data_IF_570459706461
#
_entry.id   IF_570459706461
#
_cell.length_a   1.000
_cell.length_b   1.000
_cell.length_c   1.000
_cell.angle_alpha   90.00
_cell.angle_beta   90.00
_cell.angle_gamma   90.00
#
_symmetry.space_group_name_H-M   'P 1'
#
loop_
_entity.id
_entity.type
_entity.pdbx_description
1 polymer ?
#
# COMPACT_ATOMS: atom_id res chain seq x y z
N UNK A 1 20.57 13.77 -19.38
CA UNK A 1 19.87 14.20 -20.32
C UNK A 1 19.66 15.32 -20.83
N UNK A 2 19.76 15.38 -22.13
CA UNK A 2 19.33 17.60 -22.73
C UNK A 2 17.78 17.13 -22.59
N UNK A 3 17.63 18.11 -22.05
CA UNK A 3 15.76 18.27 -21.94
C UNK A 3 15.07 18.06 -23.15
N UNK A 4 15.85 18.65 -24.71
CA UNK A 4 15.98 19.06 -25.76
C UNK A 4 15.49 17.68 -26.81
N UNK A 5 16.61 16.48 -26.43
CA UNK A 5 16.30 15.69 -26.68
C UNK A 5 15.29 14.91 -26.25
N UNK A 6 14.87 14.84 -24.84
CA UNK A 6 13.73 13.96 -23.77
C UNK A 6 12.22 14.26 -25.17
N UNK A 7 12.56 15.95 -25.50
CA UNK A 7 11.03 16.48 -26.10
C UNK A 7 11.20 15.98 -27.67
N UNK A 8 11.88 16.04 -28.08
CA UNK A 8 12.25 15.38 -29.69
C UNK A 8 11.86 13.91 -29.96
N UNK A 9 12.03 12.95 -28.79
CA UNK A 9 12.11 11.48 -28.82
C UNK A 9 10.52 11.29 -28.32
N UNK A 10 9.69 11.91 -27.20
CA UNK A 10 8.55 11.91 -27.25
C UNK A 10 7.27 12.52 -28.38
N UNK A 11 7.99 13.29 -28.94
CA UNK A 11 7.39 13.64 -29.89
C UNK A 11 7.37 12.80 -31.42
N UNK A 12 8.15 12.23 -31.26
CA UNK A 12 8.43 10.67 -32.96
C UNK A 12 7.63 9.49 -32.10
N UNK A 13 7.69 8.96 -30.82
CA UNK A 13 6.83 8.28 -29.92
C UNK A 13 5.33 8.99 -30.08
N UNK A 14 4.99 10.14 -29.68
CA UNK A 14 3.40 10.18 -30.34
C UNK A 14 2.81 10.17 -31.71
N UNK A 15 3.90 10.15 -32.53
CA UNK A 15 3.64 10.22 -34.14
C UNK A 15 3.60 8.69 -34.31
N UNK A 16 4.09 7.48 -33.94
CA UNK A 16 3.86 6.43 -34.07
C UNK A 16 3.14 5.82 -33.65
N UNK A 17 2.70 6.11 -32.25
CA UNK A 17 1.19 5.84 -31.68
C UNK A 17 0.28 5.70 -31.96
N UNK A 18 0.11 7.15 -33.25
CA UNK A 18 -0.34 8.15 -33.56
C UNK A 18 -1.05 7.09 -34.97
N UNK A 19 -0.73 6.52 -35.66
CA UNK A 19 -0.45 5.77 -36.48
C UNK A 19 -0.73 4.12 -35.73
N UNK A 20 -0.90 3.99 -35.28
CA UNK A 20 -1.04 2.58 -34.40
C UNK A 20 -2.50 2.40 -34.00
N UNK A 21 -3.36 1.19 -34.40
CA UNK A 21 -4.58 0.90 -33.88
C UNK A 21 -4.99 1.09 -32.44
N UNK A 22 -6.07 1.71 -32.11
CA UNK A 22 -6.15 2.51 -30.41
C UNK A 22 -5.88 1.54 -29.49
N UNK A 23 -6.66 0.39 -29.80
CA UNK A 23 -6.56 -0.83 -29.26
C UNK A 23 -5.23 -1.66 -28.77
N UNK A 24 -4.10 -1.32 -29.34
CA UNK A 24 -2.39 -1.50 -29.05
C UNK A 24 -1.94 -0.28 -28.66
N UNK A 25 -2.35 0.65 -28.68
CA UNK A 25 -1.36 2.14 -28.29
C UNK A 25 -0.86 1.63 -27.21
N UNK A 26 -1.28 1.02 -25.87
CA UNK A 26 -0.64 1.09 -24.27
C UNK A 26 0.15 0.19 -24.57
N UNK A 27 -0.18 -1.20 -25.10
CA UNK A 27 1.46 -2.16 -24.92
C UNK A 27 2.13 -1.63 -26.07
N UNK A 28 1.84 -1.18 -27.67
CA UNK A 28 2.67 -0.63 -28.28
C UNK A 28 4.19 0.62 -27.54
N UNK A 29 3.56 1.10 -26.89
CA UNK A 29 4.43 1.99 -25.64
C UNK A 29 5.11 1.55 -24.94
N UNK A 30 4.56 0.37 -24.25
CA UNK A 30 5.52 -0.51 -23.33
C UNK A 30 7.13 -1.44 -23.86
N UNK A 31 6.60 -1.28 -25.44
CA UNK A 31 7.94 -1.99 -26.12
C UNK A 31 8.74 -1.45 -26.65
N UNK A 32 8.32 0.60 -26.98
CA UNK A 32 9.02 1.39 -27.31
C UNK A 32 9.63 1.77 -26.19
N UNK A 33 9.22 1.59 -25.02
CA UNK A 33 10.10 2.51 -23.69
C UNK A 33 11.81 1.61 -23.70
N UNK A 34 11.95 0.74 -24.05
CA UNK A 34 13.08 0.17 -23.88
C UNK A 34 14.54 0.88 -25.07
N UNK A 35 13.60 1.03 -26.49
CA UNK A 35 14.55 1.14 -27.21
C UNK A 35 14.69 2.71 -27.10
N UNK A 36 13.86 3.75 -26.92
CA UNK A 36 14.49 5.36 -26.80
C UNK A 36 14.90 5.67 -25.38
N UNK A 37 14.74 4.88 -24.26
CA UNK A 37 15.26 5.58 -22.94
C UNK A 37 16.20 4.10 -22.39
N UNK A 38 17.75 3.72 -23.34
CA UNK A 38 18.63 2.80 -23.08
C UNK A 38 18.74 2.85 -21.96
N UNK A 39 18.72 3.85 -20.70
CA UNK A 39 19.16 4.14 -19.58
C UNK A 39 18.12 4.42 -18.76
N UNK A 40 16.52 3.73 -18.55
CA UNK A 40 15.39 3.80 -18.09
C UNK A 40 15.74 2.35 -16.67
N UNK A 41 15.82 2.16 -15.77
CA UNK A 41 16.15 1.33 -14.83
C UNK A 41 15.20 0.39 -14.81
N UNK A 42 15.72 -1.17 -15.21
CA UNK A 42 14.92 -2.39 -15.96
C UNK A 42 13.96 -2.40 -15.28
N UNK A 43 12.58 -1.95 -16.36
CA UNK A 43 11.09 -2.83 -15.97
C UNK A 43 11.45 -4.21 -16.16
N UNK A 44 10.75 -4.88 -14.68
CA UNK A 44 10.90 -6.58 -14.40
C UNK A 44 10.55 -7.39 -15.68
N UNK A 45 11.17 -8.29 -15.87
CA UNK A 45 10.68 -9.25 -16.48
C UNK A 45 9.16 -9.88 -15.82
N UNK A 46 8.27 -10.45 -16.77
CA UNK A 46 7.28 -11.08 -16.50
C UNK A 46 8.01 -12.67 -15.94
N UNK A 47 7.56 -13.02 -14.49
CA UNK A 47 7.62 -14.04 -13.93
C UNK A 47 6.79 -14.45 -13.51
N UNK A 48 5.79 -15.49 -13.35
CA UNK A 48 4.65 -15.95 -12.97
C UNK A 48 4.87 -15.89 -11.36
N UNK A 49 3.75 -15.90 -10.45
CA UNK A 49 3.82 -16.26 -9.71
C UNK A 49 4.29 -16.06 -7.94
N UNK A 50 3.67 -14.71 -7.90
CA UNK A 50 3.62 -14.12 -6.13
C UNK A 50 2.73 -13.03 -6.15
N UNK A 51 1.66 -13.00 -5.24
CA UNK A 51 0.35 -11.65 -5.10
C UNK A 51 1.18 -10.21 -4.92
N UNK A 52 1.07 -9.85 -5.85
CA UNK A 52 1.73 -8.52 -6.09
C UNK A 52 1.25 -7.59 -4.77
N UNK A 53 2.11 -6.95 -4.08
CA UNK A 53 2.42 -5.91 -3.46
C UNK A 53 1.38 -4.31 -3.95
N UNK A 54 0.48 -4.11 -4.41
CA UNK A 54 0.07 -3.40 -5.44
C UNK A 54 1.03 -1.83 -5.04
N UNK A 55 1.86 -1.64 -5.70
CA UNK A 55 2.60 0.28 -5.47
C UNK A 55 1.37 1.25 -5.25
N UNK A 56 1.18 1.93 -4.88
CA UNK A 56 0.38 3.40 -4.76
C UNK A 56 -0.30 3.51 -5.91
N UNK A 57 -1.16 3.66 -6.35
CA UNK A 57 -1.85 4.39 -7.19
C UNK A 57 -1.92 5.83 -6.44
N UNK A 58 -2.49 6.55 -7.23
CA UNK A 58 -2.29 8.50 -6.66
C UNK A 58 -3.81 8.16 -5.85
N UNK A 59 -4.46 7.01 -5.68
CA UNK A 59 -5.65 7.43 -4.74
C UNK A 59 -5.69 8.56 -3.85
N UNK A 60 -6.78 8.93 -4.11
CA UNK A 60 -7.33 10.50 -2.79
C UNK A 60 -6.93 9.67 -1.56
N UNK A 61 -6.50 10.49 -0.63
CA UNK A 61 -6.16 10.09 0.72
C UNK A 61 -7.38 9.15 0.92
N UNK A 62 -7.06 8.27 1.92
CA UNK A 62 -8.56 6.96 2.32
C UNK A 62 -9.39 8.26 2.72
N UNK A 63 -10.90 7.93 2.68
CA UNK A 63 -11.32 8.60 3.39
C UNK A 63 -11.85 7.72 5.03
N UNK A 64 -10.96 8.23 5.95
CA UNK A 64 -10.83 7.86 7.43
C UNK A 64 -12.17 7.71 8.05
N UNK A 65 -12.96 8.82 7.75
CA UNK A 65 -14.08 8.73 8.57
C UNK A 65 -15.46 7.64 8.44
N UNK A 66 -15.08 6.82 7.70
CA UNK A 66 -15.89 5.82 7.55
C UNK A 66 -15.01 4.29 7.27
N UNK A 67 -15.37 3.53 8.30
CA UNK A 67 -14.42 2.44 8.13
C UNK A 67 -14.74 0.92 6.96
N UNK A 68 -15.89 1.32 6.51
CA UNK A 68 -16.33 0.38 5.59
C UNK A 68 -15.91 0.56 4.08
N UNK A 69 -15.80 2.24 3.98
CA UNK A 69 -15.32 3.22 2.79
C UNK A 69 -13.49 3.02 2.80
N UNK A 70 -13.19 3.14 4.14
CA UNK A 70 -11.28 2.69 4.16
C UNK A 70 -11.19 1.22 3.40
N UNK A 71 -11.59 0.57 4.20
CA UNK A 71 -11.50 -1.09 4.19
C UNK A 71 -11.77 -1.42 2.73
N UNK A 72 -12.43 -0.79 1.77
CA UNK A 72 -12.88 -1.02 0.36
C UNK A 72 -12.07 -0.44 -0.73
N UNK A 73 -11.45 0.49 -0.06
CA UNK A 73 -10.14 1.09 -0.93
C UNK A 73 -9.39 0.53 -1.45
N UNK A 74 -8.89 -0.89 -0.68
CA UNK A 74 -8.17 -1.53 -0.86
C UNK A 74 -8.17 -2.87 -1.16
N UNK A 75 -7.23 -3.70 -1.98
CA UNK A 75 -7.90 -5.40 -1.79
C UNK A 75 -6.93 -6.23 -1.19
N UNK A 76 -7.74 -6.95 -0.45
CA UNK A 76 -6.75 -7.85 0.33
C UNK A 76 -7.65 -9.11 0.25
N UNK A 77 -6.41 -10.38 -0.37
CA UNK A 77 -6.88 -11.55 -0.29
C UNK A 77 -6.39 -12.57 0.90
N UNK A 78 -5.72 -11.99 1.51
CA UNK A 78 -5.03 -12.70 2.73
C UNK A 78 -5.52 -12.11 4.31
N UNK A 79 -5.98 -12.93 5.39
CA UNK A 79 -6.13 -12.85 6.18
C UNK A 79 -5.17 -11.73 7.30
N UNK A 80 -3.81 -12.29 6.94
CA UNK A 80 -2.64 -11.48 7.73
C UNK A 80 -2.45 -9.98 7.48
N UNK A 81 -2.66 -9.70 5.86
CA UNK A 81 -3.37 -8.38 4.85
C UNK A 81 -4.22 -7.07 5.97
N UNK A 82 -5.27 -8.02 5.92
CA UNK A 82 -6.69 -7.41 7.21
C UNK A 82 -6.11 -6.99 8.12
N UNK A 83 -5.45 -7.77 9.38
CA UNK A 83 -5.31 -7.18 10.24
C UNK A 83 -3.81 -5.93 10.21
N UNK A 84 -3.36 -6.00 8.69
CA UNK A 84 -2.00 -4.40 8.95
C UNK A 84 -3.12 -3.21 8.27
N UNK A 85 -4.08 -3.29 7.65
CA UNK A 85 -5.30 -2.41 6.96
C UNK A 85 -6.56 -2.15 8.48
N UNK A 86 -6.50 -3.19 9.30
CA UNK A 86 -7.24 -2.52 10.41
C UNK A 86 -6.44 -1.60 11.26
N UNK A 87 -4.93 -2.41 11.34
CA UNK A 87 -3.69 -1.18 12.18
C UNK A 87 -3.50 0.20 11.63
N UNK A 88 -3.87 0.13 9.61
CA UNK A 88 -3.60 1.60 9.63
C UNK A 88 -4.73 2.72 9.91
N UNK A 89 -5.91 1.70 9.69
CA UNK A 89 -7.25 2.69 10.28
C UNK A 89 -7.23 3.19 11.69
N UNK A 90 -6.46 2.34 12.48
CA UNK A 90 -6.37 2.78 13.80
C UNK A 90 -5.57 3.61 14.14
N UNK A 91 -3.92 3.33 13.07
CA UNK A 91 -3.16 5.04 13.36
C UNK A 91 -3.88 6.19 12.59
N UNK A 92 -4.56 5.68 11.84
CA UNK A 92 -5.38 6.63 10.64
C UNK A 92 -6.53 8.09 11.68
N UNK A 93 -6.97 7.32 12.83
CA UNK A 93 -7.74 7.59 13.57
C UNK A 93 -7.33 8.48 15.60
N UNK A 94 -5.89 7.26 16.01
CA UNK A 94 -5.85 7.54 17.34
C UNK A 94 -4.50 7.67 17.12
N UNK A 95 -3.36 7.61 15.99
CA UNK A 95 -2.41 7.95 16.25
C UNK A 95 -1.68 6.60 16.71
N UNK A 96 -0.47 6.76 17.42
CA UNK A 96 0.60 5.68 17.48
C UNK A 96 0.27 5.21 19.35
N UNK A 97 -0.95 4.30 19.56
CA UNK A 97 -1.04 3.95 20.86
C UNK A 97 -0.66 2.24 21.02
N UNK A 98 -0.73 1.36 22.19
CA UNK A 98 -0.80 -0.01 22.45
C UNK A 98 -2.12 -0.49 21.82
N UNK A 99 -2.14 -1.40 20.56
CA UNK A 99 -3.26 -1.63 19.83
C UNK A 99 -3.55 -3.18 20.79
N UNK A 100 -4.70 -3.45 20.91
CA UNK A 100 -4.86 -5.11 21.55
C UNK A 100 -4.96 -6.12 20.38
N UNK A 101 -4.84 -7.12 20.24
CA UNK A 101 -5.23 -8.28 19.11
C UNK A 101 -6.91 -8.73 19.26
N UNK A 102 -7.79 -8.55 20.70
CA UNK A 102 -8.95 -8.03 21.09
C UNK A 102 -9.83 -7.18 19.59
N UNK A 103 -8.87 -5.46 19.93
CA UNK A 103 -9.80 -4.38 19.57
C UNK A 103 -9.83 -4.86 17.95
N UNK A 104 -8.40 -5.32 17.26
CA UNK A 104 -8.34 -5.50 16.34
C UNK A 104 -9.20 -6.91 15.36
N UNK A 105 -9.31 -8.23 16.43
CA UNK A 105 -11.13 -9.04 15.73
C UNK A 105 -11.84 -8.58 16.17
N UNK A 106 -12.62 -7.57 16.96
CA UNK A 106 -13.77 -6.96 17.32
C UNK A 106 -13.98 -6.12 15.72
N UNK A 107 -12.92 -5.44 15.62
CA UNK A 107 -12.89 -4.27 14.34
C UNK A 107 -13.41 -5.13 12.98
N UNK A 108 -12.38 -6.09 13.02
CA UNK A 108 -12.57 -7.09 11.57
C UNK A 108 -14.26 -7.80 11.64
N UNK A 109 -14.76 -8.36 12.56
CA UNK A 109 -15.98 -8.78 12.79
C UNK A 109 -16.60 -7.70 12.65
N UNK A 110 -16.75 -6.37 12.74
CA UNK A 110 -17.60 -5.54 13.22
C UNK A 110 -17.69 -5.02 11.60
N UNK A 111 -16.72 -5.09 10.60
CA UNK A 111 -16.50 -5.07 9.39
C UNK A 111 -17.15 -6.05 7.97
N UNK A 112 -16.90 -7.22 8.77
CA UNK A 112 -17.38 -8.25 7.89
C UNK A 112 -15.68 -8.89 7.41
N UNK A 113 -14.55 -8.38 7.97
CA UNK A 113 -13.39 -9.25 7.36
C UNK A 113 -12.74 -10.01 7.94
N UNK A 114 -12.67 -11.20 7.17
CA UNK A 114 -11.89 -12.44 7.95
C UNK A 114 -10.20 -12.25 8.62
N UNK A 115 -10.31 -11.76 9.86
CA UNK A 115 -8.71 -11.75 10.41
C UNK A 115 -8.32 -13.58 10.77
N UNK A 116 -6.94 -13.20 11.12
CA UNK A 116 -6.85 -14.06 11.71
C UNK A 116 -7.02 -14.72 13.11
N UNK A 117 -7.35 -15.52 13.64
CA UNK A 117 -7.44 -15.97 15.12
C UNK A 117 -6.22 -15.49 16.11
N UNK A 118 -5.28 -15.14 15.72
CA UNK A 118 -3.81 -15.04 16.47
C UNK A 118 -3.59 -13.50 15.79
N UNK A 119 -4.74 -12.34 15.86
CA UNK A 119 -3.71 -11.10 15.05
C UNK A 119 -2.40 -10.71 15.88
N UNK A 120 -2.28 -11.15 16.79
CA UNK A 120 -0.90 -10.91 17.93
C UNK A 120 0.34 -11.15 16.90
N UNK A 121 0.00 -12.43 16.40
CA UNK A 121 1.18 -13.36 15.79
C UNK A 121 1.72 -12.36 14.59
N UNK A 122 0.38 -12.17 13.92
CA UNK A 122 0.57 -11.15 12.72
C UNK A 122 1.66 -10.04 12.87
N UNK A 123 1.06 -9.16 14.04
CA UNK A 123 2.07 -7.94 14.60
C UNK A 123 3.51 -8.36 15.02
N UNK A 124 3.38 -9.39 15.44
CA UNK A 124 5.08 -9.88 16.05
C UNK A 124 5.74 -10.62 14.83
N UNK A 125 4.98 -11.11 13.87
CA UNK A 125 6.24 -11.10 12.85
C UNK A 125 6.23 -9.93 11.89
N UNK A 126 5.62 -9.23 11.78
CA UNK A 126 5.95 -7.93 11.05
C UNK A 126 7.08 -7.37 10.59
N UNK A 127 7.16 -6.94 9.92
CA UNK A 127 8.95 -6.60 9.79
C UNK A 127 9.23 -5.72 8.37
N UNK A 128 9.54 -4.67 7.90
CA UNK A 128 10.15 -4.44 6.89
C UNK A 128 11.46 -3.70 6.69
N UNK A 129 12.08 -4.31 5.95
CA UNK A 129 13.65 -3.81 6.01
C UNK A 129 14.32 -4.81 7.40
N UNK A 130 14.38 -5.80 7.44
CA UNK A 130 14.77 -6.62 9.01
C UNK A 130 14.05 -6.14 10.37
N UNK A 131 13.69 -4.55 10.16
CA UNK A 131 13.05 -4.18 11.37
C UNK A 131 11.68 -4.23 11.50
N UNK A 132 11.68 -4.52 13.10
CA UNK A 132 10.22 -4.91 13.35
C UNK A 132 8.72 -3.57 13.26
N UNK A 133 7.74 -3.93 13.09
CA UNK A 133 7.45 -2.50 12.76
C UNK A 133 6.27 -2.32 14.08
N UNK A 134 5.81 -3.58 15.27
CA UNK A 134 5.56 -3.00 16.30
C UNK A 134 6.50 -3.81 17.50
N UNK A 135 6.03 -3.22 18.47
CA UNK A 135 7.17 -3.28 19.69
C UNK A 135 5.70 -3.75 20.70
N UNK A 136 5.95 -4.97 21.43
CA UNK A 136 4.97 -5.29 22.36
C UNK A 136 5.09 -4.40 24.00
N UNK A 137 3.94 -3.89 23.99
CA UNK A 137 3.76 -2.66 25.58
C UNK A 137 2.35 -3.39 26.34
N UNK A 138 3.16 -4.21 27.36
CA UNK A 138 2.10 -4.57 28.04
C UNK A 138 1.28 -5.60 27.34
N UNK A 139 0.04 -5.67 27.47
CA UNK A 139 -0.52 -7.05 26.61
C UNK A 139 -1.18 -6.05 25.23
N UNK A 140 -0.96 -5.40 24.47
CA UNK A 140 -0.64 -4.64 23.58
C UNK A 140 0.40 -4.42 22.71
N UNK A 141 0.22 -4.12 21.03
CA UNK A 141 1.44 -4.04 20.25
C UNK A 141 1.46 -2.19 19.96
N UNK A 142 2.43 -1.58 20.57
CA UNK A 142 2.67 -0.56 19.63
C UNK A 142 3.31 -0.17 18.28
N UNK A 143 2.90 0.77 17.60
CA UNK A 143 3.80 0.82 16.09
C UNK A 143 5.06 1.50 16.69
N UNK A 144 6.20 0.95 15.45
CA UNK A 144 7.41 1.73 15.87
C UNK A 144 7.60 2.46 14.55
N UNK A 145 8.43 3.34 15.04
CA UNK A 145 8.94 4.63 13.90
C UNK A 145 8.79 4.23 12.50
N UNK A 146 9.73 2.89 12.53
CA UNK A 146 9.55 2.19 10.90
C UNK A 146 8.11 1.26 10.67
N UNK A 147 7.13 1.21 11.89
CA UNK A 147 5.96 1.00 11.61
C UNK A 147 4.94 1.79 10.81
N UNK A 148 5.01 3.47 11.52
CA UNK A 148 4.90 4.18 11.13
C UNK A 148 4.66 4.87 10.01
N UNK A 149 5.93 4.51 9.43
CA UNK A 149 6.61 5.04 8.10
C UNK A 149 5.97 3.95 6.98
N UNK A 150 6.06 2.82 7.59
CA UNK A 150 5.67 1.59 6.52
C UNK A 150 3.96 1.68 6.88
N UNK A 151 3.01 1.97 7.48
CA UNK A 151 1.41 2.45 7.07
C UNK A 151 1.03 3.61 6.40
N UNK A 152 2.56 4.56 6.43
CA UNK A 152 2.08 6.21 5.79
C UNK A 152 2.71 5.56 4.18
N UNK A 153 3.05 4.65 4.00
CA UNK A 153 3.78 4.64 2.77
C UNK A 153 3.02 4.03 2.05
N UNK A 154 2.52 2.71 2.73
CA UNK A 154 1.65 1.62 1.90
C UNK A 154 0.20 2.09 2.02
N UNK A 155 -0.21 2.73 3.23
CA UNK A 155 -1.80 3.03 3.23
C UNK A 155 -1.94 4.51 2.75
N UNK A 156 -1.01 5.17 2.59
CA UNK A 156 -1.35 6.39 2.43
C UNK A 156 -2.18 7.45 3.40
N UNK A 157 -1.83 6.31 5.49
CA UNK A 157 -2.52 7.61 5.86
C UNK A 157 -1.59 8.39 6.78
N UNK A 158 -2.21 9.56 7.09
CA UNK A 158 -1.68 10.52 8.49
C UNK A 158 -2.01 10.04 9.96
N UNK A 159 -1.08 10.29 10.77
CA UNK A 159 -1.12 10.19 12.06
C UNK A 159 -2.35 10.88 12.60
N UNK A 160 -3.48 10.40 13.22
CA UNK A 160 -4.83 10.63 14.08
C UNK A 160 -4.29 10.96 15.29
N UNK A 161 -5.01 12.06 15.46
CA UNK A 161 -5.51 12.88 16.96
C UNK A 161 -6.56 12.32 17.80
N UNK A 162 -6.72 11.78 17.52
CA UNK A 162 -8.22 11.50 18.03
C UNK A 162 -8.04 10.86 19.77
N UNK A 163 -8.75 11.09 20.70
CA UNK A 163 -8.45 10.54 22.41
C UNK A 163 -8.83 9.00 22.03
N UNK A 164 -7.84 8.05 22.58
CA UNK A 164 -7.62 6.64 22.76
C UNK A 164 -8.77 6.38 23.21
N UNK A 165 -9.62 5.34 23.30
CA UNK A 165 -10.60 4.62 23.78
C UNK A 165 -10.46 3.92 24.88
N UNK A 166 -10.46 4.78 26.01
CA UNK A 166 -9.68 4.49 27.48
C UNK A 166 -11.22 3.25 27.45
N UNK A 167 -10.74 1.99 28.09
CA UNK A 167 -11.59 1.14 28.39
C UNK A 167 -11.46 0.80 30.28
#
# INVERSE_FOLDING_TARGET
MDKEKVKTTLLEMNELISKLDPAIRESAFEVMIPYYFKDAPAKHKPQQTQPAVTQPQENPAPDNTDIGAFISSFEHDKPKDNVMLLVAWLYSNYGAYPIQAKEIKELGDACGLVTPGRADNTMRQAKRSGKALFNQQGKGWKLTVSGELYLKDTYNVVKGNKEIPKD
#
